data_IF_865175223139
#
_entry.id   IF_865175223139
#
_cell.length_a   1.000
_cell.length_b   1.000
_cell.length_c   1.000
_cell.angle_alpha   90.00
_cell.angle_beta   90.00
_cell.angle_gamma   90.00
#
_symmetry.space_group_name_H-M   'P 1'
#
loop_
_entity.id
_entity.type
_entity.pdbx_description
1 polymer ?
#
# COMPACT_ATOMS: atom_id res chain seq x y z
N UNK A 1 -1.36 1.90 -5.09
CA UNK A 1 -2.32 2.62 -6.17
C UNK A 1 -1.33 2.44 -7.40
N UNK A 2 -1.90 1.75 -8.47
CA UNK A 2 -1.37 1.79 -10.47
C UNK A 2 -1.71 2.95 -10.94
N UNK A 3 -2.78 3.66 -10.24
CA UNK A 3 -3.26 5.07 -11.25
C UNK A 3 -3.44 6.06 -10.27
N UNK A 4 -3.76 7.53 -10.45
CA UNK A 4 -3.57 8.73 -9.83
C UNK A 4 -5.21 8.70 -9.05
N UNK A 5 -5.17 9.21 -8.11
CA UNK A 5 -6.40 9.81 -7.79
C UNK A 5 -7.38 10.77 -8.04
N UNK A 6 -6.52 11.43 -9.11
CA UNK A 6 -7.34 12.57 -10.07
C UNK A 6 -8.42 11.35 -11.20
N UNK A 7 -7.69 10.22 -11.45
CA UNK A 7 -8.45 9.49 -12.76
C UNK A 7 -9.55 9.27 -12.16
N UNK A 8 -9.69 8.91 -11.04
CA UNK A 8 -11.05 8.15 -10.33
C UNK A 8 -12.04 8.97 -11.41
N UNK A 9 -11.86 10.47 -11.35
CA UNK A 9 -13.15 11.32 -12.01
C UNK A 9 -13.94 11.10 -13.43
N UNK A 10 -12.73 10.09 -14.19
CA UNK A 10 -12.92 9.58 -15.80
C UNK A 10 -13.11 8.37 -15.51
N UNK A 11 -13.49 7.91 -14.94
CA UNK A 11 -13.45 6.29 -14.84
C UNK A 11 -15.42 6.20 -15.25
N UNK A 12 -15.20 5.12 -15.92
CA UNK A 12 -16.38 4.60 -16.63
C UNK A 12 -17.08 3.58 -15.15
N UNK A 13 -16.31 2.81 -14.90
CA UNK A 13 -16.60 1.45 -13.61
C UNK A 13 -15.83 2.02 -12.75
N UNK A 14 -16.58 1.70 -10.54
CA UNK A 14 -15.45 2.19 -9.80
C UNK A 14 -16.29 0.27 -8.99
N UNK A 15 -15.41 -0.01 -9.04
CA UNK A 15 -15.32 -1.64 -7.97
C UNK A 15 -14.83 -1.42 -6.72
N UNK A 16 -15.87 -1.21 -5.99
CA UNK A 16 -15.35 -0.91 -4.63
C UNK A 16 -15.64 -2.02 -3.80
N UNK A 17 -14.09 -3.03 -2.95
CA UNK A 17 -14.31 -4.28 -2.38
C UNK A 17 -13.58 -4.48 -1.19
N UNK A 18 -14.20 -4.40 0.00
CA UNK A 18 -13.68 -4.85 0.96
C UNK A 18 -12.98 -3.15 2.09
N UNK A 19 -14.04 -2.65 1.43
CA UNK A 19 -13.39 -0.87 1.61
C UNK A 19 -14.47 -0.24 2.09
N UNK A 20 -14.65 0.97 3.19
CA UNK A 20 -15.26 1.74 4.30
C UNK A 20 -15.27 2.58 3.08
N UNK A 21 -14.84 3.07 1.56
CA UNK A 21 -14.06 4.13 1.09
C UNK A 21 -14.61 5.78 1.71
N UNK A 22 -15.78 5.96 1.97
CA UNK A 22 -16.47 7.21 2.20
C UNK A 22 -15.98 7.55 3.77
N UNK A 23 -15.57 7.08 4.92
CA UNK A 23 -15.25 7.53 6.04
C UNK A 23 -14.03 7.04 5.92
N UNK A 24 -13.09 6.13 5.48
CA UNK A 24 -11.27 6.46 5.75
C UNK A 24 -10.97 7.03 4.48
N UNK A 25 -11.47 7.41 3.46
CA UNK A 25 -10.85 8.19 2.47
C UNK A 25 -12.03 9.12 2.05
N UNK A 26 -12.60 9.91 2.17
CA UNK A 26 -13.53 11.19 1.99
C UNK A 26 -13.55 11.49 0.87
N UNK A 27 -11.88 12.11 0.73
CA UNK A 27 -11.78 13.32 -0.47
C UNK A 27 -11.69 12.21 -1.51
N UNK A 28 -11.03 10.86 -1.55
CA UNK A 28 -11.42 9.46 -3.06
C UNK A 28 -12.90 9.49 -3.20
N UNK A 29 -13.47 8.99 -2.12
CA UNK A 29 -14.70 9.07 -1.99
C UNK A 29 -16.00 10.30 -2.90
N UNK A 30 -15.57 11.37 -2.33
CA UNK A 30 -15.92 12.50 -3.51
C UNK A 30 -15.57 12.47 -4.66
N UNK A 31 -14.47 12.48 -4.99
CA UNK A 31 -13.95 12.08 -6.23
C UNK A 31 -14.66 10.81 -6.80
N UNK A 32 -15.25 9.84 -6.62
CA UNK A 32 -15.86 8.55 -7.00
C UNK A 32 -17.64 9.39 -7.17
N UNK A 33 -17.97 9.76 -6.14
CA UNK A 33 -19.16 10.66 -6.36
C UNK A 33 -19.15 11.71 -7.53
N UNK A 34 -18.25 12.47 -7.94
CA UNK A 34 -18.27 13.00 -9.52
C UNK A 34 -18.21 12.28 -9.85
N UNK A 35 -17.63 11.08 -10.04
CA UNK A 35 -17.33 10.34 -11.21
C UNK A 35 -19.20 10.03 -11.72
N UNK A 36 -19.99 9.40 -10.45
CA UNK A 36 -20.99 8.80 -10.61
C UNK A 36 -22.02 9.85 -11.42
N UNK A 37 -22.02 11.18 -10.62
CA UNK A 37 -22.68 11.92 -11.54
C UNK A 37 -22.41 12.43 -13.02
N UNK A 38 -21.22 11.99 -13.16
CA UNK A 38 -20.99 11.66 -14.51
C UNK A 38 -21.29 10.69 -15.40
N UNK A 39 -22.09 9.88 -14.94
CA UNK A 39 -22.78 8.54 -15.39
C UNK A 39 -21.56 7.23 -15.08
N UNK A 40 -21.25 7.29 -14.02
CA UNK A 40 -20.08 6.05 -14.13
C UNK A 40 -20.76 5.35 -13.22
N UNK A 41 -20.70 3.74 -13.26
CA UNK A 41 -21.28 2.93 -12.37
C UNK A 41 -20.37 2.18 -11.21
N UNK A 42 -21.26 2.23 -9.90
CA UNK A 42 -20.37 2.13 -8.57
C UNK A 42 -20.83 0.36 -8.42
N UNK A 43 -19.91 -0.47 -8.56
CA UNK A 43 -20.10 -1.67 -7.68
C UNK A 43 -19.61 -1.84 -6.16
N UNK A 44 -19.80 -2.13 -5.07
CA UNK A 44 -19.77 -2.37 -4.16
C UNK A 44 -19.86 -3.73 -3.35
N UNK A 45 -18.80 -4.32 -2.98
CA UNK A 45 -18.73 -5.85 -2.52
C UNK A 45 -18.45 -5.43 -1.17
N UNK A 46 -19.04 -5.43 -0.34
CA UNK A 46 -18.70 -5.45 1.71
C UNK A 46 -19.59 -6.22 2.23
N UNK A 47 -19.67 -7.07 3.22
CA UNK A 47 -20.51 -7.70 4.20
C UNK A 47 -21.05 -6.25 4.79
N UNK A 48 -21.08 -5.24 5.30
CA UNK A 48 -21.76 -4.13 5.81
C UNK A 48 -22.27 -3.06 4.71
N UNK A 49 -23.19 -2.62 4.75
CA UNK A 49 -24.40 -1.40 3.99
C UNK A 49 -23.33 -0.46 4.66
N UNK A 50 -22.23 -0.12 3.41
CA UNK A 50 -21.00 1.23 3.49
C UNK A 50 -21.74 2.09 3.24
N UNK A 51 -21.59 3.80 3.33
CA UNK A 51 -22.09 4.72 3.31
C UNK A 51 -22.17 4.71 0.93
N UNK A 52 -20.90 4.30 0.69
CA UNK A 52 -21.01 4.16 -0.69
C UNK A 52 -21.89 3.34 -1.47
N UNK A 53 -22.83 2.31 -0.80
CA UNK A 53 -24.19 1.54 -1.31
C UNK A 53 -24.91 2.54 -2.25
N UNK A 54 -24.98 3.55 -1.00
CA UNK A 54 -26.04 4.49 -1.68
C UNK A 54 -26.04 4.91 -2.75
N UNK A 55 -24.88 4.59 -3.81
CA UNK A 55 -24.25 5.30 -5.09
C UNK A 55 -23.98 3.84 -6.16
N UNK A 56 -24.35 2.79 -5.22
CA UNK A 56 -23.63 1.74 -6.01
C UNK A 56 -25.03 1.43 -6.98
N UNK A 57 -25.11 0.92 -8.08
CA UNK A 57 -25.78 0.05 -9.45
C UNK A 57 -25.87 -1.16 -8.80
N UNK A 58 -24.78 -2.27 -8.39
CA UNK A 58 -24.34 -3.30 -7.68
C UNK A 58 -24.22 -3.19 -6.28
N UNK A 59 -24.71 -3.77 -5.32
CA UNK A 59 -24.25 -4.17 -3.77
C UNK A 59 -24.52 -5.72 -3.51
N UNK A 60 -22.77 -6.17 -3.68
CA UNK A 60 -22.45 -7.72 -3.48
C UNK A 60 -22.40 -7.68 -1.86
N UNK A 61 -23.75 -8.13 -1.27
CA UNK A 61 -23.55 -8.33 -0.23
C UNK A 61 -23.09 -9.94 0.60
N UNK A 62 -21.72 -9.75 0.40
CA UNK A 62 -20.94 -11.05 0.35
C UNK A 62 -20.64 -11.56 2.56
N UNK A 63 -21.15 -12.72 2.37
CA UNK A 63 -20.04 -13.07 3.24
C UNK A 63 -18.53 -13.03 3.59
N UNK A 64 -18.01 -12.64 5.28
CA UNK A 64 -16.87 -12.27 5.19
C UNK A 64 -16.18 -13.24 4.86
N UNK A 65 -14.54 -12.94 3.75
CA UNK A 65 -13.87 -14.71 3.91
C UNK A 65 -13.97 -15.01 2.68
N UNK A 66 -15.06 -14.62 1.77
CA UNK A 66 -15.59 -15.50 0.68
C UNK A 66 -15.38 -15.00 -0.63
N UNK A 67 -14.33 -13.74 -0.53
CA UNK A 67 -13.86 -12.88 -1.72
C UNK A 67 -13.02 -13.68 -2.75
N UNK A 68 -12.42 -14.45 -2.64
CA UNK A 68 -11.73 -15.32 -3.56
C UNK A 68 -13.14 -16.05 -4.98
N UNK A 69 -14.39 -16.94 -3.81
CA UNK A 69 -15.13 -16.85 -4.76
C UNK A 69 -15.89 -16.11 -5.64
N UNK A 70 -16.36 -15.00 -4.74
CA UNK A 70 -16.81 -13.53 -5.70
C UNK A 70 -15.98 -13.56 -6.51
N UNK A 71 -14.71 -12.95 -6.40
CA UNK A 71 -13.72 -12.46 -7.84
C UNK A 71 -13.82 -13.76 -9.01
N UNK A 72 -13.56 -15.26 -8.82
CA UNK A 72 -14.11 -15.69 -9.79
C UNK A 72 -15.15 -16.13 -10.05
N UNK A 73 -16.07 -16.47 -9.62
CA UNK A 73 -17.31 -16.25 -10.12
C UNK A 73 -17.75 -15.07 -10.88
N UNK A 74 -17.38 -13.79 -10.77
CA UNK A 74 -17.49 -12.48 -11.59
C UNK A 74 -16.50 -12.90 -13.33
N UNK A 75 -14.98 -13.48 -12.39
CA UNK A 75 -14.46 -13.76 -13.89
C UNK A 75 -15.00 -14.96 -14.76
N UNK A 76 -15.42 -16.26 -14.47
CA UNK A 76 -16.03 -16.94 -15.11
C UNK A 76 -17.36 -16.41 -16.30
N UNK A 77 -18.44 -15.67 -15.44
CA UNK A 77 -18.89 -14.54 -16.36
C UNK A 77 -18.56 -14.01 -17.54
N UNK A 78 -17.21 -13.35 -16.88
CA UNK A 78 -16.52 -12.52 -18.05
C UNK A 78 -15.88 -13.71 -19.63
N UNK A 79 -15.19 -14.44 -18.56
CA UNK A 79 -14.59 -15.52 -19.73
C UNK A 79 -15.76 -15.94 -20.88
N UNK A 80 -16.68 -16.18 -19.85
CA UNK A 80 -18.03 -17.18 -20.77
C UNK A 80 -18.45 -16.55 -21.72
N UNK A 81 -18.59 -15.09 -21.42
CA UNK A 81 -19.35 -13.98 -22.58
C UNK A 81 -18.44 -13.24 -23.16
N UNK A 82 -17.01 -13.54 -22.96
CA UNK A 82 -16.32 -13.04 -23.97
C UNK A 82 -16.17 -11.36 -23.99
N UNK A 83 -16.10 -11.13 -22.59
CA UNK A 83 -15.91 -9.76 -22.51
C UNK A 83 -14.16 -9.73 -22.00
N UNK A 84 -13.64 -10.55 -21.69
CA UNK A 84 -12.11 -10.24 -21.60
C UNK A 84 -11.31 -9.67 -22.89
N UNK A 85 -10.23 -8.74 -22.75
CA UNK A 85 -9.55 -8.14 -23.43
C UNK A 85 -8.32 -9.18 -24.28
N UNK A 86 -8.74 -9.87 -25.24
CA UNK A 86 -7.81 -11.02 -25.57
C UNK A 86 -6.56 -10.71 -26.09
N UNK A 87 -6.71 -9.31 -26.59
CA UNK A 87 -4.91 -8.29 -27.45
C UNK A 87 -4.34 -8.17 -25.96
N UNK A 88 -5.03 -7.76 -24.58
CA UNK A 88 -4.22 -7.76 -23.33
C UNK A 88 -3.90 -8.62 -22.81
N UNK A 89 -4.69 -10.01 -22.95
CA UNK A 89 -4.01 -11.22 -22.47
C UNK A 89 -2.92 -11.52 -23.23
N UNK A 90 -2.64 -12.01 -24.43
CA UNK A 90 -1.95 -12.26 -25.27
C UNK A 90 -0.52 -11.84 -25.15
N UNK A 91 -0.25 -10.33 -25.02
CA UNK A 91 0.81 -9.63 -25.33
C UNK A 91 0.94 -9.23 -23.59
N UNK A 92 0.43 -9.06 -22.71
CA UNK A 92 0.74 -8.91 -21.08
C UNK A 92 0.51 -9.88 -20.16
N UNK A 93 -0.41 -10.65 -20.30
CA UNK A 93 -0.05 -12.15 -19.47
C UNK A 93 0.31 -13.67 -19.32
N UNK A 94 0.56 -14.33 -18.72
CA UNK A 94 1.20 -15.73 -18.84
C UNK A 94 0.09 -16.80 -18.03
N UNK A 95 0.20 -17.38 -18.50
CA UNK A 95 -0.80 -18.96 -17.76
C UNK A 95 -2.62 -19.28 -18.07
N UNK A 96 -3.02 -17.94 -18.93
CA UNK A 96 -4.32 -17.62 -19.20
C UNK A 96 -5.53 -18.67 -19.02
N UNK A 97 -4.82 -20.18 -20.12
CA UNK A 97 -5.49 -21.16 -20.79
C UNK A 97 -5.58 -22.51 -19.16
N UNK A 98 -4.89 -22.01 -18.32
CA UNK A 98 -4.89 -22.74 -17.38
C UNK A 98 -5.69 -22.36 -16.39
N UNK A 99 -5.16 -21.12 -15.71
CA UNK A 99 -6.09 -20.10 -14.95
C UNK A 99 -7.85 -20.25 -15.39
N UNK A 100 -8.28 -20.44 -16.92
CA UNK A 100 -9.61 -20.24 -17.17
C UNK A 100 -10.19 -21.39 -17.16
N UNK A 101 -9.44 -22.53 -17.29
CA UNK A 101 -10.12 -24.03 -17.09
C UNK A 101 -9.96 -24.22 -15.55
N UNK A 102 -9.27 -23.33 -14.42
CA UNK A 102 -9.57 -23.63 -12.95
C UNK A 102 -11.42 -22.75 -12.64
N UNK A 103 -11.25 -21.24 -13.41
CA UNK A 103 -12.07 -20.88 -13.28
C UNK A 103 -13.87 -21.30 -13.87
N UNK A 104 -13.81 -22.15 -15.16
CA UNK A 104 -14.66 -22.73 -15.66
C UNK A 104 -15.80 -23.27 -13.90
N UNK A 105 -14.94 -23.88 -13.28
CA UNK A 105 -15.60 -24.50 -12.07
C UNK A 105 -16.74 -23.34 -11.14
N UNK A 106 -15.98 -21.76 -11.24
CA UNK A 106 -16.30 -21.07 -10.21
C UNK A 106 -17.91 -20.42 -11.22
N UNK A 107 -18.93 -21.18 -11.50
CA UNK A 107 -20.18 -20.71 -11.86
C UNK A 107 -20.88 -19.75 -10.85
N UNK A 108 -21.87 -19.06 -11.32
CA UNK A 108 -22.53 -18.05 -10.53
C UNK A 108 -23.38 -18.79 -9.44
N UNK A 109 -23.53 -19.52 -9.64
CA UNK A 109 -24.65 -20.74 -8.54
C UNK A 109 -23.38 -21.40 -7.90
N UNK A 110 -22.23 -21.37 -7.84
CA UNK A 110 -21.06 -22.05 -7.05
C UNK A 110 -20.78 -20.93 -6.32
N UNK A 111 -20.29 -19.95 -6.82
CA UNK A 111 -19.94 -18.35 -5.75
C UNK A 111 -21.32 -18.23 -5.04
N UNK A 112 -22.88 -18.34 -5.16
CA UNK A 112 -24.03 -17.77 -4.48
C UNK A 112 -24.02 -18.50 -3.60
N UNK A 113 -23.50 -20.05 -3.32
CA UNK A 113 -23.60 -21.11 -2.37
C UNK A 113 -22.49 -20.79 -1.22
N UNK A 114 -21.39 -20.40 -1.63
CA UNK A 114 -20.39 -19.92 -0.68
C UNK A 114 -20.44 -18.37 -0.65
N UNK A 115 -20.59 -17.51 -1.02
CA UNK A 115 -20.48 -16.26 -0.51
C UNK A 115 -22.32 -15.57 -0.25
N UNK A 116 -23.25 -16.35 -0.60
CA UNK A 116 -23.83 -15.73 -0.29
C UNK A 116 -24.98 -14.53 -0.93
N UNK A 117 -24.24 -14.07 -1.70
CA UNK A 117 -24.39 -13.04 -2.85
C UNK A 117 -25.55 -13.91 -4.01
N UNK A 118 -26.51 -13.02 -4.52
CA UNK A 118 -27.51 -13.94 -5.45
C UNK A 118 -26.65 -13.77 -6.43
N UNK A 119 -26.77 -14.96 -7.37
CA UNK A 119 -25.92 -15.56 -8.98
C UNK A 119 -26.66 -14.28 -9.75
N UNK A 120 -27.45 -13.48 -9.64
CA UNK A 120 -28.07 -12.36 -10.37
C UNK A 120 -27.11 -11.55 -10.20
N UNK A 121 -27.04 -11.08 -9.16
CA UNK A 121 -25.87 -9.84 -8.98
C UNK A 121 -24.81 -9.93 -9.28
N UNK A 122 -24.25 -11.01 -9.01
CA UNK A 122 -22.90 -11.76 -9.43
C UNK A 122 -22.53 -11.09 -11.55
N UNK A 123 -23.44 -11.67 -11.89
CA UNK A 123 -23.40 -11.68 -13.29
C UNK A 123 -23.69 -10.40 -13.40
N UNK A 124 -24.57 -9.52 -13.00
CA UNK A 124 -24.58 -8.12 -13.18
C UNK A 124 -23.23 -7.26 -12.86
N UNK A 125 -22.51 -7.54 -11.64
CA UNK A 125 -21.70 -6.76 -11.59
C UNK A 125 -20.10 -7.27 -12.68
N UNK A 126 -20.14 -8.45 -12.89
CA UNK A 126 -19.64 -8.80 -13.85
C UNK A 126 -19.50 -8.42 -15.39
N UNK A 127 -20.62 -8.28 -15.79
CA UNK A 127 -20.76 -7.92 -17.16
C UNK A 127 -20.85 -6.44 -17.10
N UNK A 128 -21.29 -5.68 -15.47
CA UNK A 128 -20.74 -4.03 -15.76
C UNK A 128 -19.13 -4.04 -15.90
N UNK A 129 -18.55 -4.71 -15.20
CA UNK A 129 -17.05 -4.97 -14.75
C UNK A 129 -16.18 -5.06 -16.60
N UNK A 130 -16.67 -6.22 -16.95
CA UNK A 130 -16.21 -7.13 -17.76
C UNK A 130 -16.28 -6.13 -19.32
N UNK A 131 -17.55 -5.38 -19.45
CA UNK A 131 -18.14 -4.42 -20.60
C UNK A 131 -17.07 -3.22 -20.50
N UNK A 132 -16.72 -2.68 -19.25
CA UNK A 132 -15.71 -1.39 -19.49
C UNK A 132 -14.34 -1.39 -19.69
N UNK A 133 -13.95 -0.50 -20.36
CA UNK A 133 -12.55 -0.28 -21.09
C UNK A 133 -11.24 1.04 -20.16
N UNK A 134 -12.68 1.64 -19.25
CA UNK A 134 -12.46 2.61 -17.86
C UNK A 134 -12.41 2.02 -16.26
N UNK A 135 -12.56 1.16 -15.83
CA UNK A 135 -12.59 0.55 -15.49
C UNK A 135 -11.59 0.09 -14.07
N UNK A 136 -11.91 0.71 -12.72
CA UNK A 136 -10.75 0.74 -11.84
C UNK A 136 -11.32 -0.26 -10.86
N UNK A 137 -10.48 -0.89 -9.86
CA UNK A 137 -11.14 -1.94 -8.41
C UNK A 137 -9.82 -0.89 -7.25
N UNK A 138 -10.96 -0.74 -6.19
CA UNK A 138 -10.28 0.19 -5.03
C UNK A 138 -10.62 -1.16 -4.30
N UNK A 139 -9.71 -1.42 -3.45
CA UNK A 139 -9.76 -2.39 -2.07
C UNK A 139 -8.87 -1.69 -0.87
N UNK A 140 -8.80 -2.24 0.34
CA UNK A 140 -8.37 -2.40 1.26
C UNK A 140 -8.51 -3.26 1.97
N UNK A 141 -8.72 -3.22 3.69
CA UNK A 141 -8.04 -4.07 4.72
C UNK A 141 -9.43 -5.13 5.09
N UNK A 142 -11.05 -4.98 4.05
CA UNK A 142 -11.69 -6.22 3.84
C UNK A 142 -10.97 -7.23 2.81
N UNK A 143 -10.02 -7.18 2.11
CA UNK A 143 -9.26 -7.95 0.98
C UNK A 143 -7.94 -7.97 1.90
N UNK A 144 -7.43 -7.36 2.74
CA UNK A 144 -6.07 -8.22 3.00
C UNK A 144 -5.23 -8.36 4.25
N UNK A 145 -6.71 -8.18 5.28
CA UNK A 145 -6.70 -8.73 6.80
C UNK A 145 -7.48 -10.06 6.72
N UNK A 146 -6.76 -10.89 5.79
CA UNK A 146 -7.34 -12.17 5.99
C UNK A 146 -6.80 -12.97 5.76
N UNK A 147 -6.46 -14.35 6.16
CA UNK A 147 -5.65 -15.66 5.92
C UNK A 147 -5.08 -15.74 4.78
N UNK A 148 -6.11 -15.79 4.14
CA UNK A 148 -5.52 -15.37 2.48
C UNK A 148 -5.65 -14.53 1.64
N UNK A 149 -5.21 -13.27 2.62
CA UNK A 149 -5.15 -12.08 1.97
C UNK A 149 -4.19 -11.93 0.64
N UNK A 150 -3.24 -12.18 0.25
CA UNK A 150 -2.39 -12.30 -1.10
C UNK A 150 -3.26 -13.24 -1.98
N UNK A 151 -4.09 -13.95 -1.81
CA UNK A 151 -4.64 -14.72 -2.78
C UNK A 151 -5.74 -13.74 -2.97
N UNK A 152 -6.42 -12.77 -1.86
CA UNK A 152 -7.56 -12.15 -2.77
C UNK A 152 -6.91 -11.37 -3.61
N UNK A 153 -6.02 -10.48 -2.81
CA UNK A 153 -5.22 -9.55 -3.76
C UNK A 153 -4.88 -10.30 -5.43
N UNK A 154 -4.42 -11.45 -5.31
CA UNK A 154 -4.15 -12.04 -6.53
C UNK A 154 -5.30 -11.88 -7.28
N UNK A 155 -6.48 -12.76 -6.90
CA UNK A 155 -7.62 -12.53 -7.49
C UNK A 155 -8.17 -11.59 -8.10
N UNK A 156 -8.41 -10.50 -7.40
CA UNK A 156 -8.19 -8.82 -7.66
C UNK A 156 -7.63 -8.22 -8.93
N UNK A 157 -6.13 -8.82 -9.68
CA UNK A 157 -5.09 -8.37 -10.07
C UNK A 157 -5.76 -9.38 -11.50
N UNK A 158 -6.15 -10.53 -10.78
CA UNK A 158 -6.54 -11.32 -12.27
C UNK A 158 -7.73 -11.04 -13.04
N UNK A 159 -8.86 -10.14 -12.41
CA UNK A 159 -9.71 -10.09 -12.58
C UNK A 159 -9.30 -8.69 -13.68
N UNK A 160 -8.82 -7.92 -13.10
CA UNK A 160 -7.93 -6.82 -13.77
C UNK A 160 -6.99 -6.87 -15.12
N UNK A 161 -6.17 -7.52 -14.92
CA UNK A 161 -5.33 -8.26 -15.95
C UNK A 161 -6.35 -8.85 -17.39
N UNK A 162 -7.49 -9.46 -17.05
CA UNK A 162 -8.05 -10.36 -18.25
C UNK A 162 -9.02 -9.13 -18.54
N UNK A 163 -9.38 -8.33 -17.81
CA UNK A 163 -10.10 -6.82 -18.34
C UNK A 163 -9.39 -5.77 -19.44
N UNK A 164 -7.81 -6.32 -19.30
CA UNK A 164 -6.91 -5.15 -19.56
C UNK A 164 -7.08 -4.05 -18.75
N UNK A 165 -7.54 -4.09 -17.82
CA UNK A 165 -7.49 -2.50 -17.21
C UNK A 165 -7.01 -1.86 -16.17
N UNK A 166 -5.46 -2.01 -16.79
CA UNK A 166 -4.31 -2.00 -15.95
C UNK A 166 -3.43 -1.35 -17.36
N UNK A 167 -2.30 -0.43 -16.55
CA UNK A 167 -1.37 0.11 -17.72
C UNK A 167 -1.91 1.23 -18.62
N UNK A 168 -2.88 1.67 -18.30
CA UNK A 168 -3.94 2.85 -18.80
C UNK A 168 -4.43 4.02 -17.64
N UNK A 169 -4.78 5.05 -18.79
CA UNK A 169 -5.37 6.18 -18.00
C UNK A 169 -7.12 5.41 -17.81
N UNK A 170 -7.50 5.70 -16.37
CA UNK A 170 -8.93 5.79 -15.92
C UNK A 170 -9.23 4.19 -15.45
N UNK A 171 -8.06 3.62 -15.23
CA UNK A 171 -8.22 1.92 -15.12
C UNK A 171 -7.56 1.86 -13.54
N UNK A 172 -7.35 0.57 -13.16
CA UNK A 172 -5.93 0.38 -12.58
C UNK A 172 -6.75 -0.61 -10.94
N UNK A 173 -5.64 -0.96 -10.53
CA UNK A 173 -5.56 -1.84 -9.28
C UNK A 173 -4.87 -0.99 -8.12
N UNK A 174 -6.41 -0.17 -7.08
CA UNK A 174 -6.07 0.95 -6.55
C UNK A 174 -6.15 0.34 -5.04
N UNK A 175 -5.04 -0.01 -3.81
CA UNK A 175 -5.23 -0.38 -2.89
C UNK A 175 -4.95 1.33 -2.27
N UNK A 176 -6.15 0.98 -1.19
CA UNK A 176 -6.23 2.45 -0.81
C UNK A 176 -5.79 2.14 0.94
N UNK A 177 -4.27 2.46 0.85
CA UNK A 177 -3.67 3.03 1.56
C UNK A 177 -4.23 3.90 2.91
N UNK A 178 -3.72 3.53 4.01
CA UNK A 178 -4.87 4.00 5.10
C UNK A 178 -3.81 4.90 5.92
N UNK A 179 -2.35 5.05 6.54
CA UNK A 179 -1.90 5.98 7.01
C UNK A 179 -1.21 6.67 6.17
N UNK A 180 -0.97 8.19 6.45
CA UNK A 180 -0.87 9.35 5.46
C UNK A 180 0.92 9.07 4.94
N UNK A 181 1.39 7.73 5.18
CA UNK A 181 3.22 8.04 4.61
C UNK A 181 3.85 5.94 4.20
N UNK A 182 2.78 5.21 4.90
CA UNK A 182 2.91 3.86 4.51
C UNK A 182 3.42 3.58 3.05
N UNK A 183 3.00 4.08 2.37
CA UNK A 183 3.74 4.14 0.97
C UNK A 183 4.74 4.18 1.04
N UNK A 184 5.35 5.60 1.64
CA UNK A 184 6.67 5.90 1.39
C UNK A 184 7.67 5.77 2.68
N UNK A 185 7.07 4.89 3.78
CA UNK A 185 7.76 3.87 4.56
C UNK A 185 7.96 3.03 4.32
N UNK A 186 7.28 2.05 3.20
CA UNK A 186 7.69 1.05 2.39
C UNK A 186 8.69 1.48 1.54
N UNK A 187 8.23 2.36 0.76
CA UNK A 187 9.63 3.14 -0.24
C UNK A 187 11.01 3.28 0.36
N UNK A 188 11.26 3.80 1.63
CA UNK A 188 11.96 3.74 2.19
C UNK A 188 12.42 2.75 3.32
N UNK A 189 12.19 0.96 3.12
CA UNK A 189 12.50 -0.04 3.38
C UNK A 189 12.29 -0.08 4.84
N UNK A 190 10.87 0.71 5.65
CA UNK A 190 10.72 -0.18 6.81
C UNK A 190 9.80 -1.11 6.61
N UNK A 191 10.93 -2.20 6.23
CA UNK A 191 10.02 -3.80 5.58
C UNK A 191 11.39 -4.49 5.53
N UNK A 192 11.22 -5.41 6.10
CA UNK A 192 12.49 -6.87 6.79
C UNK A 192 13.39 -7.62 5.40
N UNK A 193 12.89 -6.81 4.03
CA UNK A 193 13.56 -8.19 2.97
C UNK A 193 14.13 -7.14 1.90
N UNK A 194 13.64 -6.00 1.95
CA UNK A 194 14.20 -5.70 1.11
C UNK A 194 14.98 -3.98 0.95
N UNK A 195 15.56 -3.43 0.43
CA UNK A 195 16.60 -2.09 0.73
C UNK A 195 15.39 -0.64 -0.25
N UNK A 196 16.12 0.15 0.39
CA UNK A 196 15.29 1.68 -0.59
C UNK A 196 14.73 1.30 -1.87
N UNK A 197 13.66 1.49 -2.05
CA UNK A 197 12.73 0.81 -3.56
C UNK A 197 12.26 0.05 -3.93
N UNK A 198 12.09 -1.26 -2.66
CA UNK A 198 12.20 -2.43 -2.98
C UNK A 198 13.15 -3.53 -3.69
N UNK A 199 14.49 -2.72 -3.27
CA UNK A 199 15.38 -3.60 -3.83
C UNK A 199 15.89 -4.54 -3.41
N UNK A 200 15.83 -5.81 -3.49
CA UNK A 200 15.91 -7.33 -3.06
C UNK A 200 17.07 -7.31 -2.27
N UNK A 201 17.40 -7.99 -1.00
CA UNK A 201 18.40 -8.05 0.05
C UNK A 201 19.23 -8.88 -0.62
N UNK A 202 19.01 -10.11 -1.34
CA UNK A 202 19.62 -11.25 -1.85
C UNK A 202 19.84 -11.01 -3.22
N UNK A 203 20.08 -10.01 -3.93
CA UNK A 203 20.82 -9.28 -4.89
C UNK A 203 22.09 -8.59 -4.63
N UNK A 204 23.10 -9.44 -4.93
CA UNK A 204 24.67 -9.01 -4.45
C UNK A 204 24.90 -7.36 -5.26
N UNK A 205 24.11 -7.14 -6.67
CA UNK A 205 24.62 -6.13 -7.04
C UNK A 205 24.06 -4.92 -6.49
N UNK A 206 22.89 -5.24 -5.85
CA UNK A 206 21.74 -4.63 -4.81
C UNK A 206 22.92 -3.79 -3.48
N UNK A 207 22.90 -5.04 -2.99
CA UNK A 207 24.07 -4.98 -1.35
C UNK A 207 25.27 -4.20 -1.69
N UNK A 208 26.03 -4.39 -3.10
CA UNK A 208 27.35 -3.81 -2.84
C UNK A 208 27.30 -2.35 -3.29
N UNK A 209 26.05 -1.86 -3.97
CA UNK A 209 25.76 -0.53 -3.99
C UNK A 209 25.58 -0.26 -2.87
N UNK A 210 24.77 -0.56 -2.20
CA UNK A 210 24.16 0.22 -0.74
C UNK A 210 25.58 0.08 0.43
N UNK A 211 26.03 -1.02 -0.09
CA UNK A 211 27.58 -1.26 0.93
C UNK A 211 28.43 -0.25 0.74
N UNK A 212 28.84 0.29 -0.42
CA UNK A 212 29.56 1.20 -1.07
C UNK A 212 29.38 2.78 -0.32
N UNK A 213 27.84 2.97 -0.79
CA UNK A 213 27.31 4.35 -0.66
C UNK A 213 27.27 4.45 1.10
N UNK A 214 27.17 3.53 1.92
CA UNK A 214 26.96 3.63 3.43
C UNK A 214 28.40 2.98 4.42
N UNK A 215 29.43 2.65 3.42
CA UNK A 215 30.70 1.93 4.21
C UNK A 215 30.58 0.98 4.56
N UNK A 216 29.67 0.24 5.04
CA UNK A 216 29.24 -0.58 6.07
C UNK A 216 28.89 -2.02 5.20
N UNK A 217 29.53 -3.47 5.83
CA UNK A 217 28.71 -4.74 5.01
C UNK A 217 27.20 -4.78 5.57
N UNK A 218 26.94 -5.07 4.95
CA UNK A 218 25.21 -5.33 5.05
C UNK A 218 24.90 -7.12 5.18
N UNK A 219 23.72 -7.38 5.98
CA UNK A 219 23.21 -8.66 5.90
C UNK A 219 22.52 -9.13 4.93
N UNK A 220 22.74 -10.09 3.73
CA UNK A 220 21.44 -10.54 2.92
C UNK A 220 20.27 -11.33 3.37
N UNK A 221 20.28 -10.94 4.41
CA UNK A 221 19.23 -11.98 5.01
C UNK A 221 18.16 -11.54 5.55
N UNK A 222 16.73 -11.42 5.33
CA UNK A 222 15.61 -10.76 5.06
C UNK A 222 15.67 -10.96 7.15
N UNK A 223 15.21 -9.83 7.99
CA UNK A 223 14.81 -9.63 9.53
C UNK A 223 13.55 -10.03 9.60
N UNK A 224 13.27 -9.90 10.40
CA UNK A 224 11.82 -10.40 11.09
C UNK A 224 10.81 -9.38 10.90
N UNK A 225 9.45 -9.40 10.24
CA UNK A 225 8.07 -9.01 10.23
C UNK A 225 8.16 -8.40 11.99
N UNK A 226 7.10 -7.38 12.11
CA UNK A 226 6.68 -6.95 13.15
C UNK A 226 5.89 -7.81 14.00
N UNK A 227 4.78 -8.73 13.52
CA UNK A 227 4.37 -9.85 14.13
C UNK A 227 5.47 -11.08 14.68
N UNK A 228 6.07 -11.38 13.96
CA UNK A 228 7.20 -11.95 13.99
C UNK A 228 8.54 -11.48 15.45
N UNK A 229 8.59 -10.46 15.43
CA UNK A 229 9.18 -9.28 16.26
C UNK A 229 8.39 -9.88 17.61
N UNK A 230 7.49 -9.22 17.46
CA UNK A 230 6.53 -9.73 19.23
C UNK A 230 6.42 -11.06 19.71
N UNK A 231 6.84 -11.92 18.99
CA UNK A 231 6.53 -13.57 18.76
C UNK A 231 8.05 -13.97 19.29
N UNK A 232 9.22 -13.33 18.65
CA UNK A 232 10.26 -13.76 18.92
C UNK A 232 10.79 -13.08 20.29
N UNK A 233 10.17 -11.78 20.93
CA UNK A 233 10.15 -11.10 21.86
C UNK A 233 9.58 -12.32 23.18
N UNK A 234 7.98 -12.45 22.76
CA UNK A 234 7.29 -13.30 23.58
C UNK A 234 8.38 -14.63 23.96
N UNK A 235 9.23 -15.40 23.18
CA UNK A 235 10.19 -16.27 23.26
C UNK A 235 11.30 -15.72 23.67
N UNK A 236 11.37 -15.26 24.05
CA UNK A 236 12.91 -14.19 24.34
C UNK A 236 14.20 -14.53 23.45
N UNK A 237 13.54 -14.43 21.97
CA UNK A 237 14.89 -14.86 20.83
C UNK A 237 15.29 -13.40 20.64
N UNK A 238 14.52 -12.15 20.93
CA UNK A 238 14.87 -10.91 20.87
C UNK A 238 14.71 -10.57 22.42
N UNK A 239 16.02 -9.45 22.64
CA UNK A 239 15.92 -8.85 23.56
C UNK A 239 15.86 -7.64 23.90
N UNK A 240 15.59 -6.52 22.60
CA UNK A 240 15.87 -5.73 23.00
C UNK A 240 14.90 -4.69 21.70
N UNK A 241 13.96 -3.75 21.35
CA UNK A 241 13.39 -3.40 20.58
C UNK A 241 13.06 -1.91 20.63
N UNK A 242 13.16 -1.26 19.29
CA UNK A 242 13.50 0.01 19.62
C UNK A 242 12.00 0.91 18.47
N UNK A 243 10.71 1.00 19.34
CA UNK A 243 9.96 1.17 18.26
C UNK A 243 9.61 2.95 18.19
N UNK A 244 9.41 2.76 16.96
CA UNK A 244 9.07 4.19 16.85
C UNK A 244 7.73 4.67 15.69
N UNK A 245 6.88 5.73 16.81
CA UNK A 245 5.75 6.18 16.33
C UNK A 245 4.69 5.10 16.03
N UNK A 246 4.64 4.25 16.84
CA UNK A 246 3.38 3.15 16.89
C UNK A 246 3.24 2.59 18.24
N UNK A 247 2.32 2.19 18.50
CA UNK A 247 1.33 1.54 19.56
C UNK A 247 0.87 0.27 19.43
N UNK A 248 1.78 -0.87 19.43
CA UNK A 248 1.05 -2.35 19.20
C UNK A 248 0.38 -2.58 20.00
N UNK A 249 0.56 -2.12 21.52
CA UNK A 249 -0.80 -2.88 22.52
C UNK A 249 -1.62 -2.49 22.57
N UNK A 250 -2.05 -1.55 21.19
CA UNK A 250 -3.07 -0.97 21.08
C UNK A 250 -3.99 -1.85 19.56
N UNK A 251 -2.52 -1.45 18.58
CA UNK A 251 -2.94 -1.79 17.52
C UNK A 251 -2.74 -3.36 16.82
N UNK A 252 -2.17 -3.97 17.40
CA UNK A 252 -1.73 -5.46 17.15
C UNK A 252 -2.66 -6.17 17.62
N UNK A 253 -3.24 -7.45 16.87
CA UNK A 253 -4.01 -8.59 17.40
C UNK A 253 -3.78 -9.13 18.68
N UNK A 254 -4.28 -9.37 19.64
CA UNK A 254 -4.21 -9.83 20.87
C UNK A 254 -2.96 -9.03 21.90
N UNK A 255 -4.02 -7.90 22.54
CA UNK A 255 -3.42 -6.68 23.02
C UNK A 255 -2.41 -7.70 24.43
N UNK A 256 -2.73 -9.28 24.85
CA UNK A 256 -2.55 -9.68 26.37
C UNK A 256 -0.49 -10.17 25.86
N UNK A 257 -1.07 -10.73 24.96
CA UNK A 257 0.18 -11.63 24.14
C UNK A 257 1.44 -10.42 24.17
N UNK A 258 1.26 -9.01 23.30
CA UNK A 258 1.70 -7.96 23.05
C UNK A 258 2.14 -7.38 24.14
N UNK A 259 1.43 -7.24 25.17
CA UNK A 259 1.76 -6.87 26.43
C UNK A 259 2.82 -7.73 27.25
N UNK A 260 2.79 -9.29 27.27
CA UNK A 260 3.37 -10.47 27.52
C UNK A 260 5.21 -9.79 26.84
N UNK A 261 5.19 -9.74 25.90
CA UNK A 261 6.07 -9.95 24.95
C UNK A 261 7.16 -9.14 24.99
N UNK A 262 6.64 -7.46 24.92
CA UNK A 262 7.16 -6.37 25.17
C UNK A 262 7.51 -6.29 26.63
N UNK A 263 7.38 -6.80 27.87
CA UNK A 263 7.40 -7.18 28.74
C UNK A 263 8.64 -7.91 29.36
N UNK A 264 9.15 -8.91 28.59
CA UNK A 264 10.00 -9.87 28.32
C UNK A 264 11.44 -9.27 27.23
N UNK A 265 11.18 -8.14 26.81
CA UNK A 265 12.91 -7.72 26.62
C UNK A 265 13.29 -7.29 27.95
N UNK A 266 14.65 -7.27 27.50
CA UNK A 266 15.67 -6.67 28.31
C UNK A 266 15.98 -5.21 28.38
N UNK A 267 15.26 -4.80 27.32
CA UNK A 267 15.46 -3.65 26.99
C UNK A 267 14.25 -2.63 25.75
N UNK A 268 13.03 -2.34 26.33
CA UNK A 268 12.46 -1.15 25.34
C UNK A 268 12.80 0.45 24.68
N UNK A 269 12.96 0.93 23.96
CA UNK A 269 12.79 2.16 23.76
C UNK A 269 11.81 2.68 22.67
N UNK A 270 10.97 3.69 23.22
CA UNK A 270 9.27 3.84 22.56
C UNK A 270 9.97 5.54 22.07
N UNK A 271 9.94 6.14 20.80
CA UNK A 271 10.18 7.33 20.32
C UNK A 271 8.49 7.55 20.09
N UNK A 272 8.05 8.75 20.77
CA UNK A 272 6.68 8.94 20.46
C UNK A 272 6.46 10.31 20.21
N UNK A 273 5.08 11.04 19.85
CA UNK A 273 4.60 12.28 20.70
C UNK A 273 3.98 12.28 21.46
N UNK A 274 3.46 10.71 21.95
CA UNK A 274 2.67 11.05 23.71
C UNK A 274 2.85 9.83 24.01
N UNK A 275 2.55 9.71 25.68
CA UNK A 275 2.88 8.47 26.33
C UNK A 275 1.67 7.88 26.03
N UNK A 276 1.97 6.89 24.82
CA UNK A 276 1.00 5.88 24.56
C UNK A 276 1.54 3.93 25.70
N UNK A 277 0.12 2.93 25.21
CA UNK A 277 0.03 2.13 26.12
C UNK A 277 1.30 1.24 26.00
N UNK A 278 2.12 1.42 24.87
CA UNK A 278 3.19 1.03 24.48
C UNK A 278 4.20 1.69 25.12
N UNK A 279 4.52 3.37 25.32
CA UNK A 279 5.13 3.55 25.78
C UNK A 279 5.12 3.77 27.30
N UNK A 280 4.31 3.61 27.52
CA UNK A 280 4.64 2.89 29.35
C UNK A 280 5.05 1.28 29.89
N UNK A 281 5.44 0.82 28.76
CA UNK A 281 5.92 -0.17 28.68
C UNK A 281 7.20 0.37 28.60
N UNK A 282 7.93 1.10 28.37
CA UNK A 282 9.39 1.25 27.51
C UNK A 282 10.50 1.45 28.92
N UNK A 283 11.28 1.37 29.18
CA UNK A 283 12.76 1.79 30.28
C UNK A 283 12.78 2.79 29.60
N UNK A 284 13.32 3.31 27.92
CA UNK A 284 13.62 4.75 27.53
C UNK A 284 12.31 5.32 26.67
N UNK A 285 11.87 6.73 26.70
CA UNK A 285 11.07 7.36 25.86
C UNK A 285 11.47 8.58 25.57
N UNK A 286 11.52 8.47 23.98
CA UNK A 286 12.64 9.51 23.50
C UNK A 286 11.17 10.53 22.91
N UNK A 287 11.16 11.95 23.43
CA UNK A 287 10.08 12.59 22.66
C UNK A 287 10.30 13.17 21.66
N UNK A 288 9.50 12.48 20.89
CA UNK A 288 9.25 12.98 19.51
C UNK A 288 8.75 14.50 19.08
N UNK A 289 8.89 15.12 17.73
CA UNK A 289 8.62 16.01 17.02
C UNK A 289 7.23 15.52 16.38
N UNK A 290 6.07 16.32 16.22
CA UNK A 290 4.50 15.65 15.70
C UNK A 290 4.75 16.20 13.92
N UNK A 291 3.90 16.23 12.92
CA UNK A 291 4.25 16.62 11.80
C UNK A 291 3.86 17.82 11.56
N UNK A 292 3.65 18.80 12.49
CA UNK A 292 3.41 20.04 12.00
C UNK A 292 4.96 21.23 12.65
N UNK A 293 5.99 20.28 13.34
CA UNK A 293 6.68 21.09 14.12
C UNK A 293 8.06 20.35 13.11
N UNK A 294 8.10 19.25 12.38
CA UNK A 294 9.28 18.99 11.55
C UNK A 294 8.68 19.11 10.16
N UNK A 295 10.24 19.29 9.58
CA UNK A 295 9.87 19.10 8.19
C UNK A 295 10.28 17.92 7.21
N UNK A 296 9.76 17.74 6.07
CA UNK A 296 10.01 16.16 5.49
C UNK A 296 9.37 16.16 4.32
N UNK A 297 9.12 15.05 3.50
CA UNK A 297 7.88 14.42 2.92
C UNK A 297 7.11 13.46 3.59
N UNK A 298 5.80 13.38 3.06
CA UNK A 298 5.02 12.45 2.84
C UNK A 298 4.36 11.68 1.17
N UNK A 299 4.51 10.44 1.37
CA UNK A 299 4.18 9.56 0.10
C UNK A 299 2.89 8.90 0.38
N UNK A 300 1.72 9.56 -0.13
CA UNK A 300 0.57 8.84 -0.28
C UNK A 300 0.09 7.58 -0.97
N UNK A 301 -1.01 7.36 -0.77
CA UNK A 301 -1.92 6.07 -1.61
C UNK A 301 -1.34 5.84 -3.21
N UNK A 302 -1.43 7.26 -3.76
CA UNK A 302 -1.24 7.10 -5.21
C UNK A 302 0.34 7.27 -6.08
N UNK A 303 1.32 7.25 -4.97
CA UNK A 303 2.53 7.12 -5.00
C UNK A 303 2.95 8.94 -4.71
N UNK A 304 2.06 9.89 -4.60
CA UNK A 304 2.44 11.02 -4.72
C UNK A 304 3.31 11.59 -3.35
N UNK A 305 4.52 12.23 -3.99
CA UNK A 305 5.54 12.82 -2.82
C UNK A 305 5.36 14.50 -2.65
N UNK A 306 4.83 14.59 -1.20
CA UNK A 306 4.39 15.92 -1.16
C UNK A 306 5.06 16.34 0.21
N UNK A 307 5.59 17.78 0.19
CA UNK A 307 5.97 18.65 1.14
C UNK A 307 5.59 18.62 2.15
N UNK A 308 6.08 18.16 3.54
CA UNK A 308 5.88 18.77 5.17
C UNK A 308 7.12 19.95 5.30
N UNK A 309 5.92 20.93 5.96
CA UNK A 309 6.84 22.47 6.20
C UNK A 309 6.87 22.28 7.66
N UNK A 310 7.35 22.81 8.59
CA UNK A 310 7.75 23.02 10.04
C UNK A 310 6.95 24.11 9.97
N UNK A 311 5.90 24.43 10.78
CA UNK A 311 4.93 25.39 11.20
C UNK A 311 5.09 26.13 12.93
N UNK A 312 5.58 25.04 13.50
CA UNK A 312 5.80 24.97 15.04
C UNK A 312 6.97 24.72 15.55
N UNK A 313 7.28 25.39 16.25
CA UNK A 313 8.81 24.47 17.06
C UNK A 313 8.02 23.45 17.94
N UNK A 314 8.72 22.49 17.97
CA UNK A 314 8.61 20.94 19.17
C UNK A 314 8.84 21.64 20.61
N UNK A 315 7.66 21.30 21.08
CA UNK A 315 7.67 21.34 22.54
C UNK A 315 8.85 20.45 23.97
N UNK A 316 8.99 21.48 24.19
CA UNK A 316 10.19 20.77 25.62
C UNK A 316 11.73 20.80 24.83
N UNK A 317 11.32 19.16 25.28
CA UNK A 317 12.72 19.13 24.58
C UNK A 317 12.65 17.91 23.36
N UNK A 318 11.57 17.99 22.78
CA UNK A 318 11.13 16.99 21.58
C UNK A 318 12.14 17.57 20.77
N UNK A 319 12.54 16.60 19.36
CA UNK A 319 13.37 16.42 18.24
C UNK A 319 12.57 16.05 17.55
N UNK A 320 13.04 16.29 16.07
CA UNK A 320 12.01 15.53 15.05
C UNK A 320 12.97 14.20 14.83
N UNK A 321 12.18 13.06 14.04
CA UNK A 321 12.96 11.86 14.43
C UNK A 321 13.92 11.47 14.16
N UNK A 322 14.41 12.17 12.64
CA UNK A 322 15.55 11.71 12.15
C UNK A 322 17.15 12.65 13.00
N UNK A 323 16.82 13.63 13.31
CA UNK A 323 17.89 14.30 14.48
C UNK A 323 18.11 13.21 15.85
N UNK A 324 17.01 12.55 16.17
CA UNK A 324 17.17 11.27 17.21
C UNK A 324 18.01 10.47 16.78
N UNK A 325 17.72 9.76 15.68
CA UNK A 325 18.53 8.66 15.16
C UNK A 325 19.60 9.37 14.43
N UNK A 326 19.93 10.12 14.08
CA UNK A 326 21.31 10.54 13.93
C UNK A 326 22.54 10.44 15.10
N UNK A 327 21.20 11.24 16.30
CA UNK A 327 22.51 11.43 17.17
C UNK A 327 22.75 9.74 18.17
N UNK A 328 21.35 8.73 17.83
CA UNK A 328 21.78 7.81 18.64
C UNK A 328 23.26 6.52 17.71
N UNK A 329 22.75 6.99 16.41
CA UNK A 329 23.52 6.54 15.59
C UNK A 329 25.21 6.66 15.65
N UNK A 330 25.27 8.19 15.90
CA UNK A 330 26.37 9.01 15.84
C UNK A 330 27.17 8.02 17.59
N UNK A 331 26.38 8.33 18.71
CA UNK A 331 26.80 7.56 19.87
C UNK A 331 27.11 6.30 19.62
N UNK A 332 26.44 5.42 18.40
CA UNK A 332 26.85 4.00 18.71
C UNK A 332 28.27 4.00 17.72
N UNK A 333 28.96 4.82 17.40
CA UNK A 333 29.88 4.79 16.28
C UNK A 333 29.43 4.76 14.95
N UNK A 334 28.89 5.38 14.76
CA UNK A 334 28.26 5.70 12.86
C UNK A 334 27.48 6.66 12.85
N UNK A 335 28.66 7.94 12.29
CA UNK A 335 28.29 8.90 12.06
C UNK A 335 27.25 8.98 10.27
N UNK A 336 26.46 9.94 10.89
CA UNK A 336 25.59 10.28 9.69
C UNK A 336 25.86 11.73 9.49
N UNK A 337 25.82 12.21 8.53
CA UNK A 337 26.47 13.86 8.25
C UNK A 337 25.14 14.36 7.62
N UNK A 338 24.49 14.19 8.21
CA UNK A 338 22.88 15.18 7.33
C UNK A 338 22.77 16.18 8.17
N UNK A 339 22.29 17.59 7.22
CA UNK A 339 22.39 18.79 7.90
C UNK A 339 20.61 19.00 7.57
N UNK A 340 19.92 18.55 6.39
CA UNK A 340 18.31 18.60 6.30
C UNK A 340 18.03 17.70 5.38
N UNK A 341 16.59 17.12 5.95
CA UNK A 341 16.32 16.26 5.70
C UNK A 341 15.79 16.08 3.55
N UNK A 342 16.17 17.23 2.98
CA UNK A 342 16.36 17.56 1.54
C UNK A 342 18.15 16.47 1.13
N UNK A 343 18.59 16.64 2.08
CA UNK A 343 20.18 15.70 2.00
C UNK A 343 20.02 14.08 1.78
N UNK A 344 18.85 13.64 2.77
CA UNK A 344 18.37 12.30 2.74
C UNK A 344 17.25 12.10 1.72
N UNK A 345 17.00 12.88 0.80
CA UNK A 345 15.82 12.91 -0.37
C UNK A 345 17.17 12.63 -1.44
N UNK A 346 18.00 13.52 -1.50
CA UNK A 346 19.08 13.05 -3.14
C UNK A 346 20.08 11.80 -2.52
N UNK A 347 20.35 11.29 -1.72
CA UNK A 347 21.18 10.32 -1.35
C UNK A 347 19.67 8.77 -1.88
N UNK A 348 18.24 9.52 -1.51
CA UNK A 348 17.28 8.45 -1.93
C UNK A 348 17.26 8.40 -3.23
N UNK A 349 17.18 9.21 -3.94
CA UNK A 349 17.07 9.53 -5.31
C UNK A 349 18.75 8.43 -6.00
N UNK A 350 19.65 8.84 -5.53
CA UNK A 350 20.90 8.52 -5.68
C UNK A 350 20.63 6.64 -6.01
N UNK A 351 20.25 6.25 -4.63
CA UNK A 351 20.40 4.74 -4.69
C UNK A 351 19.24 4.36 -5.57
N UNK A 352 18.05 5.00 -5.48
CA UNK A 352 17.15 4.20 -6.36
C UNK A 352 16.47 5.30 -7.25
N UNK A 353 16.92 5.06 -8.64
CA UNK A 353 16.42 6.22 -9.68
C UNK A 353 15.37 6.36 -10.02
N UNK A 354 14.32 5.94 -9.80
CA UNK A 354 12.94 5.68 -9.82
C UNK A 354 12.35 7.23 -9.15
N UNK A 355 13.31 7.89 -8.04
CA UNK A 355 12.78 8.92 -7.57
C UNK A 355 14.18 9.74 -7.83
N UNK A 356 15.21 9.89 -8.41
CA UNK A 356 15.93 10.95 -9.02
C UNK A 356 15.83 12.01 -9.30
N UNK A 357 14.40 12.39 -10.14
CA UNK A 357 14.05 13.77 -10.26
C UNK A 357 13.41 14.17 -9.24
N UNK A 358 13.06 13.66 -7.99
CA UNK A 358 12.30 14.37 -7.06
C UNK A 358 13.13 15.34 -6.09
N UNK A 359 12.64 16.80 -5.96
CA UNK A 359 13.72 17.37 -5.36
C UNK A 359 12.71 18.26 -4.79
N UNK A 360 13.26 18.95 -3.25
CA UNK A 360 12.44 19.51 -2.71
C UNK A 360 11.76 20.87 -3.28
N UNK A 361 13.01 21.80 -4.18
CA UNK A 361 12.20 22.60 -5.29
C UNK A 361 11.05 22.32 -5.88
N UNK A 362 11.31 20.97 -6.99
CA UNK A 362 10.32 20.51 -7.72
C UNK A 362 8.67 19.77 -6.87
N UNK A 363 8.79 19.77 -5.76
CA UNK A 363 7.61 19.48 -4.56
C UNK A 363 6.93 21.04 -4.52
N UNK A 364 7.58 21.88 -4.27
CA UNK A 364 7.23 23.53 -3.73
C UNK A 364 6.91 23.43 -5.17
N UNK A 365 7.28 23.72 -6.16
CA UNK A 365 6.73 24.27 -7.22
C UNK A 365 5.59 23.17 -8.20
N UNK A 366 5.33 21.80 -8.16
CA UNK A 366 4.64 21.17 -8.71
C UNK A 366 3.22 21.25 -7.78
N UNK A 367 3.85 21.30 -6.46
CA UNK A 367 2.70 20.94 -5.15
C UNK A 367 2.72 19.20 -5.08
N UNK A 368 3.37 18.62 -5.48
CA UNK A 368 4.35 17.02 -5.22
C UNK A 368 4.24 16.80 -5.98
N UNK A 369 4.96 15.63 -6.58
CA UNK A 369 5.52 14.47 -7.95
C UNK A 369 4.73 12.95 -7.41
N UNK A 370 4.26 12.17 -8.36
CA UNK A 370 4.35 10.59 -8.43
C UNK A 370 5.87 10.30 -8.86
N UNK A 371 5.87 9.25 -7.97
CA UNK A 371 7.09 8.63 -8.58
C UNK A 371 6.57 7.29 -9.41
N UNK A 372 7.14 6.72 -10.42
CA UNK A 372 8.92 6.94 -10.63
C UNK A 372 9.02 8.39 -11.36
N UNK A 373 9.52 9.31 -11.20
CA UNK A 373 10.25 10.24 -11.67
C UNK A 373 11.78 10.22 -11.84
N UNK A 374 12.07 9.71 -12.68
CA UNK A 374 14.16 9.43 -12.67
C UNK A 374 14.65 10.74 -13.37
N UNK A 375 14.20 11.60 -14.08
CA UNK A 375 14.79 13.02 -13.94
C UNK A 375 14.02 14.33 -13.67
N UNK A 376 14.76 15.12 -13.53
CA UNK A 376 14.06 16.64 -12.88
C UNK A 376 13.31 17.13 -14.32
N UNK A 377 13.66 17.08 -15.53
CA UNK A 377 12.46 17.04 -16.44
C UNK A 377 11.28 16.00 -16.31
N UNK A 378 11.45 15.01 -15.43
CA UNK A 378 10.15 14.24 -16.02
C UNK A 378 8.77 14.80 -14.91
N UNK A 379 7.57 14.50 -15.75
CA UNK A 379 6.36 15.38 -15.06
C UNK A 379 6.15 14.50 -14.03
N UNK A 380 6.78 13.44 -13.37
CA UNK A 380 6.12 12.34 -12.63
C UNK A 380 4.95 11.40 -13.61
N UNK A 381 4.97 10.53 -12.72
CA UNK A 381 4.23 8.90 -13.32
C UNK A 381 2.73 8.91 -13.21
N UNK A 382 1.37 9.57 -13.62
CA UNK A 382 0.87 9.06 -13.19
C UNK A 382 -0.18 8.11 -13.05
N UNK A 383 0.32 7.40 -13.91
CA UNK A 383 -0.48 5.98 -13.69
C UNK A 383 1.37 4.72 -14.23
N UNK A 384 1.08 3.24 -13.52
CA UNK A 384 2.27 2.68 -13.83
C UNK A 384 1.56 1.85 -14.74
N UNK A 385 2.63 1.20 -15.31
CA UNK A 385 2.87 0.00 -16.63
C UNK A 385 2.28 0.39 -17.86
N UNK A 386 2.45 1.75 -18.43
CA UNK A 386 2.31 1.77 -19.66
C UNK A 386 2.85 1.17 -20.33
N UNK A 387 4.16 0.98 -20.25
CA UNK A 387 4.76 0.29 -21.30
C UNK A 387 5.55 -0.99 -20.94
N UNK A 388 4.26 -1.90 -20.24
CA UNK A 388 4.99 -3.27 -19.64
C UNK A 388 5.15 -3.05 -18.11
N UNK A 389 4.89 -4.19 -17.81
CA UNK A 389 5.04 -5.01 -16.29
C UNK A 389 6.82 -4.96 -16.28
N UNK A 390 7.37 -4.61 -15.04
CA UNK A 390 8.59 -4.86 -14.56
C UNK A 390 9.41 -6.03 -14.83
N UNK A 391 8.16 -7.22 -14.39
CA UNK A 391 8.89 -8.84 -14.62
C UNK A 391 8.50 -9.25 -16.18
N UNK A 392 8.36 -8.23 -17.50
CA UNK A 392 7.35 -8.85 -18.40
C UNK A 392 6.14 -8.94 -18.33
N UNK A 393 5.48 -10.49 -18.72
CA UNK A 393 4.48 -10.59 -18.63
C UNK A 393 3.90 -10.57 -17.21
N UNK A 394 2.47 -10.49 -16.94
CA UNK A 394 2.04 -10.93 -15.68
C UNK A 394 1.40 -12.12 -14.92
#
# INVERSE_FOLDING_TARGET
MTNSIIEIEGMEVIFIIGSNTKETHPVIANRMIKAFRKGAKIIVADPRRVPMVKFAEVFLNIKPGTDIALLNGMAHVIVNEGLHNTEFIDEKTTGFEDWKKHVEAFTPEYAEGITGVPRKEIIKAARIYGASRKAGIFYTMGITQHTCGTDNVSAIANLATITGNVGREFTGINPLRGQNNVQGASDAACLPDVLPGYQKLDLPEILEKFEKAWGVKLSPKAGLTAIEMINAAYNGIIKAMYIMGENPVITDPNMSHTIEALKNLDFLIVQDIFMTETARLADIILPAACSYEKEGTFTNTERKIQRVRKALNPPGEARDDLSIIIEISRRLGYAMEYVDPKDILKEFGALWPAMAGITYERLDKNGGLQWPCPGQEHPGTPYLYKDGFPKGKV
#
